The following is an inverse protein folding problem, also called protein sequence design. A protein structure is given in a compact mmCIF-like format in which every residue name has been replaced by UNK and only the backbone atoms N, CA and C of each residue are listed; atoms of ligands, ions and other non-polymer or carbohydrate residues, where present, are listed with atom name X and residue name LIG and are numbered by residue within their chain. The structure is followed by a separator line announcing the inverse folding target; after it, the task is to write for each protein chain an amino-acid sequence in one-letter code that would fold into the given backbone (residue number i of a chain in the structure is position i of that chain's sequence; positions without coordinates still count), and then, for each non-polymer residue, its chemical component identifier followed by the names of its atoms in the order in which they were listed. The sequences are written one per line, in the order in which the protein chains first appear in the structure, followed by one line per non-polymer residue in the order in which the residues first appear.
data_IF_336942333883
#
_entry.id   IF_336942333883
#
_cell.length_a   1.000
_cell.length_b   1.000
_cell.length_c   1.000
_cell.angle_alpha   90.00
_cell.angle_beta   90.00
_cell.angle_gamma   90.00
#
_symmetry.space_group_name_H-M   'P 1'
#
loop_
_entity.id
_entity.type
_entity.pdbx_description
1 polymer ?
#
# COMPACT_ATOMS: atom_id res chain seq x y z
N UNK A 1 12.42 20.98 -20.10
CA UNK A 1 12.90 19.40 -20.55
C UNK A 1 10.77 18.66 -20.61
N UNK A 2 10.06 19.39 -21.61
CA UNK A 2 8.82 18.65 -21.84
C UNK A 2 8.48 16.89 -22.02
N UNK A 3 7.86 16.47 -21.28
CA UNK A 3 7.41 15.31 -21.30
C UNK A 3 6.27 15.10 -21.98
N UNK A 4 6.20 14.22 -23.33
CA UNK A 4 5.13 13.84 -23.55
C UNK A 4 4.56 12.54 -23.22
N UNK A 5 3.23 12.44 -23.14
CA UNK A 5 2.09 11.31 -22.72
C UNK A 5 1.36 10.83 -23.55
N UNK A 6 1.12 9.08 -23.83
CA UNK A 6 0.41 8.87 -24.64
C UNK A 6 0.08 7.54 -23.97
N UNK A 7 -1.40 7.19 -24.54
CA UNK A 7 -1.66 5.95 -24.14
C UNK A 7 -1.62 4.86 -25.40
N UNK A 8 -1.08 3.85 -24.87
CA UNK A 8 -1.63 2.78 -26.48
C UNK A 8 -2.64 2.02 -26.37
N UNK A 9 -3.03 1.01 -27.28
CA UNK A 9 -4.64 0.17 -27.65
C UNK A 9 -4.72 -0.20 -26.47
N UNK A 10 -3.87 -0.97 -25.06
CA UNK A 10 -4.25 -1.61 -24.06
C UNK A 10 -4.87 -0.26 -23.07
N UNK A 11 -4.06 0.63 -23.23
CA UNK A 11 -4.46 1.55 -21.88
C UNK A 11 -3.43 2.01 -21.58
N UNK A 12 -2.36 1.32 -21.24
CA UNK A 12 -1.51 1.23 -20.44
C UNK A 12 -0.01 3.12 -21.23
N UNK A 13 0.34 3.64 -19.99
CA UNK A 13 0.22 5.23 -19.90
C UNK A 13 2.00 5.11 -20.17
N UNK A 14 2.28 5.89 -21.63
CA UNK A 14 4.01 6.15 -21.60
C UNK A 14 4.33 7.34 -21.48
N UNK A 15 5.25 7.53 -20.90
CA UNK A 15 6.09 9.01 -20.90
C UNK A 15 7.28 9.42 -21.84
N UNK A 16 7.73 9.84 -22.82
CA UNK A 16 8.29 10.04 -23.76
C UNK A 16 9.31 11.24 -23.32
N UNK A 17 10.50 11.50 -23.10
CA UNK A 17 11.09 12.21 -22.98
C UNK A 17 11.65 12.75 -24.42
N UNK A 18 11.55 14.05 -24.30
CA UNK A 18 12.02 14.99 -25.50
C UNK A 18 11.82 14.24 -27.22
N UNK A 19 11.79 15.20 -27.82
CA UNK A 19 11.64 14.68 -29.66
C UNK A 19 12.24 13.90 -30.32
N UNK A 20 13.76 13.07 -29.28
CA UNK A 20 14.77 12.46 -30.17
C UNK A 20 13.78 10.98 -30.02
N UNK A 21 12.78 11.02 -29.09
CA UNK A 21 11.97 9.74 -29.14
C UNK A 21 10.73 9.97 -29.78
N UNK A 22 10.78 10.49 -30.16
CA UNK A 22 9.29 10.57 -31.28
C UNK A 22 9.23 8.96 -32.22
N UNK A 23 10.35 8.98 -32.52
CA UNK A 23 10.53 7.74 -32.85
C UNK A 23 10.12 6.44 -32.53
N UNK A 24 9.63 6.61 -31.52
CA UNK A 24 8.91 5.58 -30.42
C UNK A 24 7.59 5.44 -30.42
N UNK A 25 7.17 6.03 -30.77
CA UNK A 25 6.03 6.72 -31.05
C UNK A 25 4.78 5.89 -32.12
N UNK A 26 3.90 4.83 -31.96
CA UNK A 26 3.64 3.61 -32.52
C UNK A 26 1.72 4.35 -33.03
N UNK A 27 1.71 4.52 -34.19
CA UNK A 27 0.20 4.73 -34.94
C UNK A 27 -0.87 4.50 -34.18
N UNK A 28 -0.72 3.21 -33.33
CA UNK A 28 -2.06 3.43 -32.26
C UNK A 28 -1.84 4.00 -30.71
N UNK A 29 -0.74 4.75 -30.47
CA UNK A 29 -0.60 5.63 -29.56
C UNK A 29 -1.43 7.18 -29.53
N UNK A 30 -1.91 7.49 -28.42
CA UNK A 30 -3.00 8.09 -28.62
C UNK A 30 -2.20 9.42 -27.25
N UNK A 31 -2.04 10.59 -27.50
CA UNK A 31 -1.71 11.49 -26.79
C UNK A 31 -2.44 11.55 -25.67
N UNK A 32 -2.23 12.09 -24.41
CA UNK A 32 -3.50 12.00 -23.12
C UNK A 32 -4.13 13.48 -23.53
N UNK A 33 -5.04 13.79 -23.15
CA UNK A 33 -5.81 14.50 -23.37
C UNK A 33 -5.26 15.91 -21.75
N UNK A 34 -5.38 16.86 -21.67
CA UNK A 34 -5.04 17.62 -20.57
C UNK A 34 -6.41 17.45 -19.93
N UNK A 35 -7.17 17.29 -19.88
CA UNK A 35 -7.76 16.05 -18.37
C UNK A 35 -7.37 14.71 -17.83
N UNK A 36 -6.81 14.05 -18.79
CA UNK A 36 -6.14 12.91 -18.26
C UNK A 36 -4.68 13.43 -17.65
N UNK A 37 -4.31 14.39 -18.68
CA UNK A 37 -2.71 14.58 -17.95
C UNK A 37 -2.77 15.12 -16.57
N UNK A 38 -4.06 16.10 -16.04
CA UNK A 38 -4.81 16.47 -15.11
C UNK A 38 -4.63 15.47 -14.03
N UNK A 39 -5.50 14.53 -13.93
CA UNK A 39 -5.81 12.98 -13.55
C UNK A 39 -4.47 12.32 -12.98
N UNK A 40 -3.73 11.94 -14.41
CA UNK A 40 -2.51 11.59 -13.89
C UNK A 40 -1.14 12.26 -12.59
N UNK A 41 -1.59 13.59 -12.79
CA UNK A 41 -0.26 14.28 -12.05
C UNK A 41 -1.18 14.46 -10.81
N UNK A 42 -2.40 14.47 -11.04
CA UNK A 42 -3.00 14.63 -9.33
C UNK A 42 -4.32 14.18 -9.41
N UNK A 43 -4.18 12.93 -9.31
CA UNK A 43 -5.42 12.05 -8.72
C UNK A 43 -6.26 12.62 -7.60
N UNK A 44 -5.37 12.88 -6.77
CA UNK A 44 -6.02 13.24 -5.39
C UNK A 44 -6.96 14.19 -6.18
N UNK A 45 -7.11 14.91 -6.91
CA UNK A 45 -8.04 16.40 -7.28
C UNK A 45 -9.46 15.67 -7.46
N UNK A 46 -9.64 14.11 -7.82
CA UNK A 46 -10.07 13.42 -8.12
C UNK A 46 -10.98 12.30 -7.63
N UNK A 47 -10.16 12.31 -6.65
CA UNK A 47 -10.38 10.90 -5.79
C UNK A 47 -11.53 11.22 -4.52
N UNK A 48 -12.45 10.99 -3.92
CA UNK A 48 -13.27 10.54 -2.54
C UNK A 48 -12.23 10.71 -1.23
N UNK A 49 -12.68 11.05 -0.65
CA UNK A 49 -11.76 10.84 0.73
C UNK A 49 -11.65 9.63 0.93
N UNK A 50 -11.95 8.47 0.64
CA UNK A 50 -12.58 6.84 0.74
C UNK A 50 -11.22 6.68 -0.04
N UNK A 51 -11.21 7.33 -1.34
CA UNK A 51 -10.21 7.12 -2.72
C UNK A 51 -9.05 7.06 -2.09
N UNK A 52 -9.12 9.00 -1.81
CA UNK A 52 -7.38 9.52 -1.16
C UNK A 52 -7.06 8.41 0.00
N UNK A 53 -7.57 7.83 0.61
CA UNK A 53 -7.65 7.10 1.92
C UNK A 53 -6.75 5.79 1.40
N UNK A 54 -7.25 4.77 0.76
CA UNK A 54 -6.95 3.80 -0.26
C UNK A 54 -5.41 4.13 -1.23
N UNK A 55 -5.63 5.38 -1.53
CA UNK A 55 -4.51 5.51 -2.55
C UNK A 55 -3.24 5.59 -1.86
N UNK A 56 -3.52 6.68 -0.53
CA UNK A 56 -2.33 6.85 0.26
C UNK A 56 -1.49 5.89 0.97
N UNK A 57 -2.49 4.66 1.54
CA UNK A 57 -2.27 3.35 2.12
C UNK A 57 -1.43 2.49 0.92
N UNK A 58 -1.77 2.69 -0.51
CA UNK A 58 -1.40 1.83 -1.66
C UNK A 58 0.19 2.05 -1.62
N UNK A 59 0.33 3.39 -1.31
CA UNK A 59 1.48 4.20 -1.50
C UNK A 59 2.58 3.53 -0.20
N UNK A 60 2.09 3.16 0.89
CA UNK A 60 3.12 2.75 2.12
C UNK A 60 4.09 1.59 1.62
N UNK A 61 5.12 1.49 2.13
CA UNK A 61 6.19 1.03 1.54
C UNK A 61 6.20 -0.77 2.71
N UNK A 62 6.58 -1.59 2.10
CA UNK A 62 6.52 -3.25 2.92
C UNK A 62 7.41 -2.51 4.47
N UNK A 63 6.74 -3.13 5.94
CA UNK A 63 7.74 -3.15 6.37
C UNK A 63 8.58 -4.17 6.62
N UNK A 64 9.57 -4.31 7.01
CA UNK A 64 10.60 -5.52 7.36
C UNK A 64 9.74 -5.96 8.92
N UNK A 65 10.32 -7.03 8.80
CA UNK A 65 9.95 -7.62 10.70
C UNK A 65 10.30 -6.84 11.41
N UNK A 66 11.46 -6.35 11.34
CA UNK A 66 12.47 -5.74 12.59
C UNK A 66 11.65 -4.04 12.68
N UNK A 67 10.78 -3.51 11.57
CA UNK A 67 10.44 -2.45 11.54
C UNK A 67 9.16 -2.66 12.52
N UNK A 68 8.04 -3.66 11.80
CA UNK A 68 6.82 -4.24 12.12
C UNK A 68 7.02 -4.06 13.44
N UNK A 69 8.06 -5.31 14.07
CA UNK A 69 8.03 -5.86 15.68
C UNK A 69 8.49 -5.06 16.17
N UNK A 70 9.27 -3.97 16.03
CA UNK A 70 9.56 -2.60 17.06
C UNK A 70 8.70 -1.88 16.66
N UNK A 71 8.07 -1.29 16.08
CA UNK A 71 7.11 -0.61 16.20
C UNK A 71 5.92 -1.06 16.92
N UNK A 72 5.70 -2.25 16.71
CA UNK A 72 4.78 -3.06 18.45
C UNK A 72 5.03 -2.48 19.46
N UNK A 73 6.62 -3.05 19.53
CA UNK A 73 7.19 -2.41 21.41
C UNK A 73 7.32 -0.79 21.58
N UNK A 74 7.14 -0.45 20.92
CA UNK A 74 6.79 1.25 20.99
C UNK A 74 5.09 1.83 21.24
N UNK A 75 4.46 0.87 20.76
CA UNK A 75 3.15 1.49 21.12
C UNK A 75 2.86 0.40 22.12
N UNK A 76 3.70 -0.37 23.34
CA UNK A 76 3.41 -0.98 23.90
C UNK A 76 2.95 -2.56 24.06
N UNK A 77 2.97 -2.97 22.61
CA UNK A 77 2.74 -4.37 22.61
C UNK A 77 4.06 -5.11 22.16
N UNK A 78 3.79 -6.37 23.28
CA UNK A 78 4.71 -7.43 22.96
C UNK A 78 3.64 -8.43 22.08
N UNK A 79 4.99 -9.34 21.45
CA UNK A 79 4.73 -10.40 20.19
C UNK A 79 4.52 -11.46 21.38
N UNK A 80 4.48 -11.74 22.32
CA UNK A 80 4.07 -13.23 22.65
C UNK A 80 2.21 -12.82 23.72
N UNK A 81 2.14 -11.44 23.51
CA UNK A 81 0.83 -11.37 23.59
C UNK A 81 -0.06 -11.14 22.81
N UNK A 82 0.25 -11.03 21.28
CA UNK A 82 -0.60 -11.03 19.92
C UNK A 82 -0.79 -12.52 19.68
N UNK A 83 0.54 -13.59 20.40
CA UNK A 83 0.10 -14.84 19.41
C UNK A 83 -0.43 -15.29 20.54
N UNK A 84 -0.83 -14.96 21.92
CA UNK A 84 -2.21 -15.59 23.38
C UNK A 84 -3.04 -15.22 22.17
N UNK A 85 -3.35 -13.88 21.92
CA UNK A 85 -4.76 -13.76 21.40
C UNK A 85 -5.07 -14.32 19.61
N UNK A 86 -4.13 -14.32 18.84
CA UNK A 86 -4.23 -15.50 17.97
C UNK A 86 -5.02 -16.68 17.77
N UNK A 87 -4.16 -17.40 19.42
CA UNK A 87 -4.53 -18.69 19.63
C UNK A 87 -6.08 -18.85 20.11
N UNK A 88 -6.40 -17.62 20.43
CA UNK A 88 -8.13 -17.53 20.64
C UNK A 88 -8.87 -17.25 19.15
N UNK A 89 -8.38 -17.56 18.22
CA UNK A 89 -9.43 -17.01 16.80
C UNK A 89 -9.76 -18.98 16.71
N UNK A 90 -10.93 -19.17 16.90
CA UNK A 90 -11.87 -20.20 16.43
C UNK A 90 -11.76 -21.48 15.28
N UNK A 91 -11.15 -20.67 14.03
CA UNK A 91 -11.23 -21.12 13.06
C UNK A 91 -10.11 -21.43 12.48
N UNK A 92 -9.98 -22.95 12.20
CA UNK A 92 -8.54 -22.79 12.74
C UNK A 92 -7.44 -22.51 11.39
N UNK A 93 -8.04 -22.52 10.02
CA UNK A 93 -7.50 -22.10 8.97
C UNK A 93 -7.24 -20.39 9.03
N UNK A 94 -7.80 -19.83 9.84
CA UNK A 94 -7.59 -18.44 9.90
C UNK A 94 -6.87 -18.31 11.11
N UNK A 95 -6.53 -18.73 12.15
CA UNK A 95 -5.76 -18.95 13.40
C UNK A 95 -4.13 -19.27 12.69
N UNK A 96 -3.79 -20.34 11.79
CA UNK A 96 -2.80 -20.46 11.39
C UNK A 96 -2.15 -19.54 10.29
N UNK A 97 -3.45 -19.03 9.55
CA UNK A 97 -3.04 -18.17 8.47
C UNK A 97 -2.32 -16.67 9.47
N UNK A 98 -3.52 -16.37 10.33
CA UNK A 98 -2.91 -15.20 10.59
C UNK A 98 -1.45 -15.54 12.29
N UNK A 99 -1.12 -16.75 12.23
CA UNK A 99 -0.26 -17.19 12.91
C UNK A 99 1.06 -16.80 12.05
N UNK A 100 1.34 -17.34 10.71
CA UNK A 100 1.94 -17.82 9.61
C UNK A 100 2.22 -16.22 9.27
N UNK A 101 1.45 -15.24 9.19
CA UNK A 101 1.50 -14.04 8.66
C UNK A 101 1.89 -13.03 9.88
N UNK A 102 1.73 -13.35 11.05
CA UNK A 102 2.80 -12.67 12.21
C UNK A 102 3.92 -13.45 12.62
N UNK A 103 3.81 -14.75 12.49
CA UNK A 103 5.35 -14.79 13.12
C UNK A 103 6.66 -14.66 12.06
N UNK A 104 6.23 -15.77 10.76
CA UNK A 104 6.89 -15.97 9.76
C UNK A 104 7.57 -14.89 8.72
N UNK A 105 6.45 -13.88 8.57
CA UNK A 105 6.29 -13.29 7.84
C UNK A 105 7.71 -12.09 7.61
N UNK A 106 8.69 -12.16 6.28
CA UNK A 106 9.72 -11.40 6.72
C UNK A 106 9.27 -9.59 6.13
N UNK A 107 8.31 -9.56 5.32
CA UNK A 107 7.44 -8.15 5.24
C UNK A 107 6.17 -8.31 5.42
N UNK A 108 5.66 -6.68 5.82
CA UNK A 108 4.34 -6.54 6.42
C UNK A 108 3.88 -5.71 5.06
N UNK A 109 2.57 -5.56 5.08
CA UNK A 109 1.91 -4.84 4.07
C UNK A 109 0.83 -4.34 4.21
N UNK A 110 0.39 -2.79 4.41
CA UNK A 110 -0.49 -2.38 5.34
C UNK A 110 -2.25 -2.45 5.00
N UNK A 111 -2.08 -3.49 3.79
CA UNK A 111 -3.95 -3.88 2.92
C UNK A 111 -3.20 -5.07 3.14
N UNK A 112 -2.57 -6.40 3.78
CA UNK A 112 -2.48 -7.81 3.98
C UNK A 112 -3.71 -7.93 5.00
N UNK A 113 -4.60 -9.03 4.69
CA UNK A 113 -5.26 -9.58 5.28
C UNK A 113 -4.91 -9.80 7.21
N UNK A 114 -3.78 -10.60 7.09
CA UNK A 114 -2.96 -10.33 8.45
C UNK A 114 -3.32 -9.15 9.01
N UNK A 115 -2.78 -8.20 8.91
CA UNK A 115 -3.13 -6.65 9.16
C UNK A 115 -4.21 -6.31 9.92
N UNK A 116 -5.16 -6.37 9.15
CA UNK A 116 -6.77 -6.86 9.43
C UNK A 116 -7.21 -7.25 10.51
N UNK A 117 -7.20 -8.61 10.80
CA UNK A 117 -7.12 -9.26 11.70
C UNK A 117 -6.23 -8.67 13.20
N UNK A 118 -4.76 -8.35 12.72
CA UNK A 118 -4.17 -7.79 13.99
C UNK A 118 -4.62 -6.30 14.76
N UNK A 119 -5.48 -5.59 13.40
CA UNK A 119 -5.97 -4.54 14.24
C UNK A 119 -7.33 -4.38 14.90
N UNK A 120 -8.10 -5.77 14.39
CA UNK A 120 -9.05 -6.22 14.87
C UNK A 120 -8.55 -6.58 16.48
N UNK A 121 -8.02 -7.95 16.62
CA UNK A 121 -7.29 -8.78 17.91
C UNK A 121 -6.66 -7.25 18.82
N UNK A 122 -6.46 -5.93 18.43
CA UNK A 122 -5.72 -4.96 19.24
C UNK A 122 -7.12 -3.76 19.56
N UNK A 123 -8.31 -4.24 18.62
CA UNK A 123 -9.60 -3.45 18.81
C UNK A 123 -9.35 -1.82 18.42
N UNK A 124 -8.20 -1.86 17.29
CA UNK A 124 -7.73 -0.58 16.99
C UNK A 124 -8.93 0.11 15.69
N UNK A 125 -8.35 1.31 15.51
CA UNK A 125 -9.14 1.80 14.39
C UNK A 125 -8.15 1.51 12.82
N UNK A 126 -8.62 1.83 11.57
CA UNK A 126 -8.14 1.83 10.59
C UNK A 126 -6.95 3.07 10.77
N UNK A 127 -6.95 4.03 11.36
CA UNK A 127 -6.57 5.66 11.59
C UNK A 127 -5.12 5.12 12.54
N UNK A 128 -5.41 4.24 13.10
CA UNK A 128 -4.55 4.41 14.49
C UNK A 128 -3.36 3.09 14.40
N UNK A 129 -3.91 2.24 13.20
CA UNK A 129 -3.11 1.73 12.51
C UNK A 129 -2.16 2.21 11.12
N UNK A 130 -2.39 3.29 10.40
CA UNK A 130 -2.10 4.22 9.88
C UNK A 130 -0.47 4.86 10.70
N UNK A 131 -1.37 5.60 11.84
CA UNK A 131 -0.37 6.21 12.67
C UNK A 131 0.91 5.53 13.01
N UNK A 132 0.55 3.57 13.43
CA UNK A 132 1.28 2.74 13.57
C UNK A 132 2.34 2.43 12.58
N UNK A 133 2.04 2.95 11.44
CA UNK A 133 2.83 2.30 9.94
C UNK A 133 3.41 3.56 9.77
N UNK A 134 3.36 4.29 10.30
CA UNK A 134 3.76 5.82 9.98
C UNK A 134 5.04 5.89 10.79
N UNK A 135 4.88 5.48 12.51
CA UNK A 135 5.80 5.78 12.94
C UNK A 135 6.98 4.36 12.44
N UNK A 136 6.72 3.04 12.56
CA UNK A 136 8.13 2.12 12.08
C UNK A 136 8.07 2.27 10.76
N UNK A 137 7.98 3.01 9.78
CA UNK A 137 9.04 3.40 8.72
C UNK A 137 10.23 4.29 9.05
N UNK A 138 10.21 4.90 9.85
CA UNK A 138 11.25 5.80 10.54
C UNK A 138 12.44 5.07 11.53
N UNK A 139 11.88 3.71 11.47
CA UNK A 139 12.80 3.04 11.88
C UNK A 139 14.07 2.32 11.09
#
# INVERSE_FOLDING_TARGET
MQVKYFKDADGEIHGLINEVQDHLIKEDFVPLTKNELDRLFFPEKYLTEEEKLAYKRSQYPKLTRYQFMRGMLEYGYKSSDIEAQIMLIKDEYTRELTMLGFKDAGYFERNDQSITVMRNILEKTDLEIDEFWELSMTF
#
